data_IF_769419250602
#
_entry.id   IF_769419250602
#
_cell.length_a   1.000
_cell.length_b   1.000
_cell.length_c   1.000
_cell.angle_alpha   90.00
_cell.angle_beta   90.00
_cell.angle_gamma   90.00
#
_symmetry.space_group_name_H-M   'P 1'
#
loop_
_entity.id
_entity.type
_entity.pdbx_description
1 polymer ?
#
# COMPACT_ATOMS: atom_id res chain seq x y z
N UNK A 1 4.41 -17.13 -5.83
CA UNK A 1 3.23 -17.05 -6.35
C UNK A 1 1.85 -17.57 -5.68
N UNK A 2 2.21 -18.71 -5.99
CA UNK A 2 1.55 -20.33 -5.36
C UNK A 2 0.81 -19.69 -4.13
N UNK A 3 1.43 -19.37 -3.35
CA UNK A 3 1.21 -19.12 -2.01
C UNK A 3 0.37 -18.50 -1.56
N UNK A 4 1.00 -17.30 -2.30
CA UNK A 4 -0.04 -15.97 -2.34
C UNK A 4 -1.93 -16.45 -3.05
N UNK A 5 -1.72 -16.93 -3.99
CA UNK A 5 -2.88 -17.24 -4.08
C UNK A 5 -3.37 -18.15 -3.35
N UNK A 6 -3.05 -18.94 -2.96
CA UNK A 6 -3.71 -20.29 -1.80
C UNK A 6 -4.09 -19.20 -0.65
N UNK A 7 -3.18 -18.28 0.22
CA UNK A 7 -3.81 -17.59 1.15
C UNK A 7 -4.93 -16.51 0.76
N UNK A 8 -4.78 -15.90 -0.61
CA UNK A 8 -6.03 -15.28 -0.96
C UNK A 8 -7.32 -16.30 -0.65
N UNK A 9 -7.22 -17.24 -1.60
CA UNK A 9 -8.57 -17.35 -1.91
C UNK A 9 -9.48 -18.06 -0.27
N UNK A 10 -7.65 -18.59 0.68
CA UNK A 10 -8.52 -18.54 1.59
C UNK A 10 -9.29 -17.38 2.56
N UNK A 11 -9.02 -16.22 2.37
CA UNK A 11 -9.13 -15.28 2.70
C UNK A 11 -10.62 -15.20 2.40
N UNK A 12 -11.02 -15.25 0.78
CA UNK A 12 -12.15 -14.86 0.43
C UNK A 12 -13.21 -16.00 1.21
N UNK A 13 -12.63 -17.38 1.34
CA UNK A 13 -13.72 -18.90 1.61
C UNK A 13 -14.35 -17.68 3.32
N UNK A 14 -13.09 -17.13 4.03
CA UNK A 14 -13.52 -16.77 5.14
C UNK A 14 -14.37 -15.89 5.28
N UNK A 15 -14.58 -15.18 4.50
CA UNK A 15 -15.64 -14.11 3.93
C UNK A 15 -15.65 -13.06 5.36
N UNK A 16 -14.26 -12.50 6.16
CA UNK A 16 -14.26 -11.96 7.18
C UNK A 16 -13.98 -10.33 6.76
N UNK A 17 -13.66 -10.33 5.31
CA UNK A 17 -13.08 -8.66 5.46
C UNK A 17 -13.86 -8.65 3.95
N UNK A 18 -13.74 -7.30 3.43
CA UNK A 18 -13.98 -6.43 2.38
C UNK A 18 -13.39 -7.45 1.02
N UNK A 19 -14.33 -7.44 -0.16
CA UNK A 19 -13.55 -8.24 -1.49
C UNK A 19 -12.86 -6.69 -2.46
N UNK A 20 -13.02 -5.63 -1.54
CA UNK A 20 -12.38 -4.68 -2.10
C UNK A 20 -11.24 -4.57 -1.20
N UNK A 21 -11.35 -5.09 0.04
CA UNK A 21 -9.41 -4.87 0.52
C UNK A 21 -8.99 -6.37 0.32
N UNK A 22 -9.35 -6.99 -0.07
CA UNK A 22 -8.45 -8.38 -0.18
C UNK A 22 -8.28 -8.03 -2.19
N UNK A 23 -9.04 -7.72 -2.50
CA UNK A 23 -8.03 -7.38 -3.93
C UNK A 23 -7.40 -6.48 -3.93
N UNK A 24 -7.26 -5.39 -2.98
CA UNK A 24 -5.87 -4.33 -2.66
C UNK A 24 -5.12 -5.30 -2.14
N UNK A 25 -5.01 -5.82 -0.96
CA UNK A 25 -3.56 -6.50 -0.53
C UNK A 25 -3.35 -7.36 -1.52
N UNK A 26 -4.09 -8.23 -2.48
CA UNK A 26 -3.68 -9.11 -3.49
C UNK A 26 -2.79 -8.45 -4.71
N UNK A 27 -3.37 -7.31 -4.74
CA UNK A 27 -2.54 -6.64 -6.24
C UNK A 27 -1.31 -5.96 -5.34
N UNK A 28 -0.72 -5.44 -4.15
CA UNK A 28 0.00 -4.57 -3.89
C UNK A 28 0.98 -5.86 -3.57
N UNK A 29 0.62 -6.83 -2.97
CA UNK A 29 1.38 -7.72 -2.76
C UNK A 29 1.94 -8.54 -4.32
N UNK A 30 0.96 -8.79 -5.19
CA UNK A 30 1.69 -9.19 -6.19
C UNK A 30 2.58 -8.63 -7.07
N UNK A 31 2.42 -7.00 -6.83
CA UNK A 31 3.59 -5.88 -7.25
C UNK A 31 4.71 -6.04 -6.06
N UNK A 32 4.92 -6.43 -5.34
CA UNK A 32 5.71 -5.98 -4.16
C UNK A 32 7.08 -7.00 -4.71
N UNK A 33 6.14 -8.76 -4.91
CA UNK A 33 6.46 -9.75 -5.46
C UNK A 33 7.59 -9.84 -6.56
N UNK A 34 6.97 -9.04 -7.48
CA UNK A 34 7.55 -8.56 -9.13
C UNK A 34 8.97 -7.75 -8.65
N UNK A 35 9.24 -6.97 -7.55
CA UNK A 35 9.97 -6.58 -7.14
C UNK A 35 9.89 -5.29 -7.14
N UNK A 36 8.71 -4.31 -7.88
CA UNK A 36 8.03 -3.10 -7.80
C UNK A 36 7.28 -2.30 -6.99
N UNK A 37 7.63 -2.84 -5.83
CA UNK A 37 7.22 -2.48 -4.68
C UNK A 37 7.08 -1.04 -4.34
N UNK A 38 6.41 0.05 -4.18
CA UNK A 38 6.57 1.52 -3.91
C UNK A 38 6.95 1.65 -2.62
N UNK A 39 8.39 2.65 -2.50
CA UNK A 39 9.18 2.84 -1.24
C UNK A 39 7.53 3.53 -0.25
N UNK A 40 7.75 3.24 0.85
CA UNK A 40 6.89 3.65 1.63
C UNK A 40 7.35 3.10 3.44
N UNK A 41 8.85 3.18 3.07
CA UNK A 41 9.40 2.88 4.61
C UNK A 41 9.99 3.93 4.96
N UNK A 42 10.42 4.52 4.62
CA UNK A 42 11.51 6.23 4.81
C UNK A 42 11.10 7.05 3.41
N UNK A 43 11.33 8.16 3.85
CA UNK A 43 11.12 9.36 3.23
C UNK A 43 12.20 9.65 2.12
N UNK A 44 12.02 9.81 0.18
CA UNK A 44 12.87 9.31 -0.33
C UNK A 44 13.60 10.32 -0.73
N UNK A 45 13.90 11.50 0.40
CA UNK A 45 14.85 12.47 0.04
C UNK A 45 15.48 12.70 1.66
N UNK A 46 14.93 12.63 2.61
CA UNK A 46 15.66 13.07 3.56
C UNK A 46 15.81 11.67 4.77
N UNK A 47 15.30 10.53 3.97
CA UNK A 47 14.90 9.13 4.67
C UNK A 47 14.82 9.09 5.66
N UNK A 48 13.79 10.30 6.45
CA UNK A 48 13.29 10.05 7.55
C UNK A 48 12.25 8.89 7.44
N UNK A 49 11.35 8.49 8.64
CA UNK A 49 10.71 7.47 8.98
C UNK A 49 9.28 8.16 9.47
N UNK A 50 9.45 9.21 9.75
CA UNK A 50 8.58 9.86 10.60
C UNK A 50 7.38 10.86 9.59
N UNK A 51 6.34 11.45 9.80
CA UNK A 51 6.00 12.12 8.86
C UNK A 51 5.64 11.67 7.65
N UNK A 52 5.25 10.14 7.29
CA UNK A 52 5.36 10.14 5.64
C UNK A 52 3.97 10.15 5.30
N UNK A 53 3.86 11.49 5.15
CA UNK A 53 2.04 11.61 4.31
C UNK A 53 2.08 11.75 2.60
N UNK A 54 2.66 12.48 1.92
CA UNK A 54 2.69 12.83 0.89
C UNK A 54 3.79 11.79 -0.06
N UNK A 55 2.67 11.54 -0.85
CA UNK A 55 3.09 10.12 -2.28
C UNK A 55 3.24 11.08 -3.82
N UNK A 56 4.64 10.52 -4.08
CA UNK A 56 4.46 10.54 -5.70
C UNK A 56 4.33 9.54 -6.42
N UNK A 57 3.31 9.73 -7.04
CA UNK A 57 2.76 8.74 -7.93
C UNK A 57 3.91 7.96 -8.95
N UNK A 58 4.77 9.44 -9.64
CA UNK A 58 5.91 9.78 -10.51
C UNK A 58 6.94 8.93 -9.95
N UNK A 59 7.05 9.17 -8.84
CA UNK A 59 8.53 8.81 -8.13
C UNK A 59 8.11 6.96 -7.76
N UNK A 60 7.16 6.59 -7.46
CA UNK A 60 6.66 5.48 -6.65
C UNK A 60 7.65 5.25 -5.15
N UNK A 61 7.12 6.88 -4.38
CA UNK A 61 7.88 6.68 -3.39
C UNK A 61 6.89 8.14 -2.28
N UNK A 62 7.43 7.75 -0.63
CA UNK A 62 6.86 8.73 -0.16
C UNK A 62 8.05 9.57 0.59
N UNK A 63 7.21 10.75 0.79
CA UNK A 63 8.36 12.20 1.24
C UNK A 63 7.46 12.30 2.55
N UNK A 64 8.34 12.96 3.04
CA UNK A 64 7.90 13.32 4.77
C UNK A 64 7.49 14.78 4.24
N UNK A 65 6.55 15.07 5.12
CA UNK A 65 5.65 16.73 4.96
C UNK A 65 6.45 17.66 4.59
N UNK A 66 7.50 17.67 5.23
CA UNK A 66 8.75 18.84 4.89
C UNK A 66 9.45 18.72 3.21
N UNK A 67 9.71 17.32 3.36
CA UNK A 67 10.32 17.30 1.12
C UNK A 67 9.14 17.30 0.60
N UNK A 68 7.80 16.95 0.78
CA UNK A 68 6.60 16.63 0.12
C UNK A 68 6.10 17.81 -0.51
N UNK A 69 6.47 19.20 0.19
CA UNK A 69 6.13 20.88 -0.62
C UNK A 69 6.46 20.75 -1.66
N UNK A 70 7.66 20.43 -2.21
CA UNK A 70 8.31 21.06 -3.46
C UNK A 70 8.22 19.75 -4.14
N UNK A 71 7.49 18.80 -4.17
CA UNK A 71 6.94 18.16 -5.04
C UNK A 71 5.86 18.30 -5.93
N UNK A 72 6.00 18.21 -6.98
CA UNK A 72 4.70 17.86 -8.62
C UNK A 72 4.07 16.79 -8.21
N UNK A 73 2.88 17.31 -8.07
CA UNK A 73 1.50 16.93 -8.00
C UNK A 73 1.46 16.01 -7.07
N UNK A 74 1.70 16.44 -5.81
CA UNK A 74 1.97 15.74 -4.44
C UNK A 74 0.46 14.99 -3.89
N UNK A 75 0.45 13.88 -3.40
CA UNK A 75 -0.36 13.04 -3.30
C UNK A 75 -0.72 12.56 -2.11
N UNK A 76 -1.65 13.33 -1.13
CA UNK A 76 -1.88 13.48 0.70
C UNK A 76 -2.24 12.04 1.05
N UNK A 77 -1.60 11.45 1.75
CA UNK A 77 -1.97 10.27 2.20
C UNK A 77 -2.80 10.14 3.89
N UNK A 78 -3.60 9.62 4.14
CA UNK A 78 -3.53 9.25 5.94
C UNK A 78 -2.94 8.47 6.50
N UNK A 79 -2.22 8.66 7.36
CA UNK A 79 -1.34 7.44 8.71
C UNK A 79 -2.10 6.55 8.04
N UNK A 80 -2.68 5.93 8.80
CA UNK A 80 -3.33 4.82 8.27
C UNK A 80 -3.34 4.16 7.19
N UNK A 81 -3.57 4.65 5.87
CA UNK A 81 -3.08 4.23 4.49
C UNK A 81 -1.40 3.84 4.68
N UNK A 82 -0.72 4.85 5.01
CA UNK A 82 0.96 4.63 5.10
C UNK A 82 0.95 3.03 5.54
N UNK A 83 0.55 3.27 6.82
CA UNK A 83 0.81 2.00 7.66
C UNK A 83 0.10 0.20 7.03
N UNK A 84 -0.79 0.45 6.10
CA UNK A 84 -1.91 -0.42 5.77
C UNK A 84 -0.77 -0.38 4.31
N UNK A 85 -0.47 0.17 4.11
CA UNK A 85 0.65 -0.31 2.85
C UNK A 85 1.78 -1.44 3.31
N UNK A 86 2.11 -0.21 4.40
CA UNK A 86 3.67 -1.15 5.22
C UNK A 86 3.59 -2.86 5.22
N UNK A 87 2.47 -2.55 5.79
CA UNK A 87 1.76 -4.01 6.56
C UNK A 87 1.62 -4.83 4.94
N UNK A 88 0.92 -4.58 4.15
CA UNK A 88 0.87 -5.69 3.05
C UNK A 88 2.49 -6.17 2.28
N UNK A 89 3.21 -4.92 2.44
CA UNK A 89 4.31 -4.97 1.62
C UNK A 89 5.31 -5.99 2.67
N UNK A 90 5.12 -5.73 4.00
CA UNK A 90 6.16 -6.61 5.15
C UNK A 90 5.48 -7.76 5.64
N UNK A 91 4.51 -7.97 5.56
CA UNK A 91 3.88 -9.13 6.31
C UNK A 91 4.09 -10.42 5.95
N UNK A 92 3.90 -11.63 7.06
CA UNK A 92 4.22 -12.51 6.41
C UNK A 92 3.06 -13.17 5.72
N UNK A 93 2.93 -13.81 4.90
CA UNK A 93 2.10 -14.59 3.91
C UNK A 93 0.77 -15.09 5.00
N UNK A 94 1.25 -15.64 6.15
CA UNK A 94 -0.25 -16.36 7.10
C UNK A 94 -0.65 -15.07 8.10
N UNK A 95 -0.34 -13.86 7.97
CA UNK A 95 -0.56 -12.79 8.31
C UNK A 95 -1.47 -11.58 7.75
N UNK A 96 -1.08 -11.94 6.48
CA UNK A 96 -1.33 -10.71 5.29
C UNK A 96 -2.80 -10.31 5.47
N UNK A 97 -3.41 -11.59 5.51
CA UNK A 97 -4.96 -10.77 5.76
C UNK A 97 -5.30 -10.76 6.78
N UNK A 98 -4.59 -10.59 7.88
CA UNK A 98 -5.18 -10.70 9.13
C UNK A 98 -5.40 -8.98 9.75
N UNK A 99 -5.70 -8.55 8.81
CA UNK A 99 -6.14 -6.45 9.39
C UNK A 99 -7.22 -6.00 8.47
N UNK A 100 -8.07 -5.46 8.99
CA UNK A 100 -9.01 -4.65 8.75
C UNK A 100 -8.78 -2.57 8.57
N UNK A 101 -9.02 -2.42 7.86
CA UNK A 101 -9.37 -0.47 7.79
C UNK A 101 -10.54 -0.39 7.58
N UNK A 102 -10.88 0.91 7.74
CA UNK A 102 -12.20 2.03 7.78
C UNK A 102 -12.33 2.06 6.21
N UNK A 103 -13.40 2.96 6.01
CA UNK A 103 -13.69 3.01 4.49
C UNK A 103 -13.36 3.81 3.67
N UNK A 104 -12.50 4.79 4.46
CA UNK A 104 -11.74 5.90 4.10
C UNK A 104 -10.32 5.63 3.42
N UNK A 105 -10.37 4.83 4.53
CA UNK A 105 -8.52 4.38 3.90
C UNK A 105 -8.46 3.24 2.80
N UNK A 106 -9.61 1.93 3.19
CA UNK A 106 -10.22 1.51 1.76
C UNK A 106 -10.14 2.29 0.49
N UNK A 107 -10.63 3.49 0.76
CA UNK A 107 -11.11 4.21 -0.36
C UNK A 107 -9.71 4.83 -1.01
N UNK A 108 -8.71 4.90 0.04
CA UNK A 108 -7.59 5.27 -0.50
C UNK A 108 -6.48 4.84 -0.93
N UNK A 109 -6.68 3.46 -0.45
CA UNK A 109 -5.77 2.12 -0.94
C UNK A 109 -6.18 2.19 -2.40
N UNK A 110 -7.80 1.98 -2.64
CA UNK A 110 -7.95 1.73 -3.97
C UNK A 110 -7.20 2.90 -5.04
N UNK A 111 -7.63 4.10 -4.63
CA UNK A 111 -6.84 5.17 -5.65
C UNK A 111 -5.84 4.66 -5.68
N UNK A 112 -4.85 5.02 -4.87
CA UNK A 112 -3.50 4.46 -4.63
C UNK A 112 -2.97 3.55 -5.84
N UNK A 113 -3.90 2.75 -5.75
CA UNK A 113 -3.38 1.06 -6.52
C UNK A 113 -3.98 1.22 -7.85
N UNK A 114 -5.15 1.93 -8.25
CA UNK A 114 -5.36 2.38 -9.43
C UNK A 114 -4.39 3.01 -10.22
N UNK A 115 -3.83 4.35 -10.17
CA UNK A 115 -2.62 5.11 -10.25
C UNK A 115 -2.03 4.08 -10.47
N UNK A 116 -1.29 3.54 -9.64
CA UNK A 116 -0.05 2.93 -9.28
C UNK A 116 0.15 1.83 -10.31
N UNK A 117 -1.05 1.29 -10.73
CA UNK A 117 -1.17 0.18 -11.30
C UNK A 117 -1.06 0.76 -13.29
N UNK A 118 -1.80 1.70 -13.61
CA UNK A 118 -1.75 2.48 -14.55
C UNK A 118 -0.52 2.52 -15.20
N UNK A 119 0.41 2.37 -14.54
CA UNK A 119 2.13 2.72 -14.85
C UNK A 119 2.69 1.44 -15.41
N UNK A 120 2.09 0.40 -15.05
CA UNK A 120 2.36 -0.48 -15.37
C UNK A 120 1.24 -1.78 -16.38
#
# INVERSE_FOLDING_TARGET
MLNLLYVTMNAIRRGKQDLRLIRCIFELRTITISGEAPQMFSCMECSTKENLTIFSPRDSAIYCQNCGKTIKDPWPLQPGTVLACRYIIAAPLEKLYGFTVNEEILDELERLLRAYLHRY
#
